data_IF_765058215580
#
_entry.id   IF_765058215580
#
_cell.length_a   1.000
_cell.length_b   1.000
_cell.length_c   1.000
_cell.angle_alpha   90.00
_cell.angle_beta   90.00
_cell.angle_gamma   90.00
#
_symmetry.space_group_name_H-M   'P 1'
#
loop_
_entity.id
_entity.type
_entity.pdbx_description
1 polymer ?
#
# COMPACT_ATOMS: atom_id res chain seq x y z
N UNK A 1 -3.15 -10.51 -5.79
CA UNK A 1 -2.97 -11.31 -4.31
C UNK A 1 -1.57 -10.92 -3.54
N UNK A 2 -1.26 -12.22 -4.02
CA UNK A 2 0.11 -12.27 -3.23
C UNK A 2 0.86 -11.09 -2.77
N UNK A 3 1.27 -10.38 -3.92
CA UNK A 3 2.07 -9.17 -3.79
C UNK A 3 1.41 -8.33 -3.11
N UNK A 4 0.27 -7.94 -3.63
CA UNK A 4 -0.87 -6.56 -2.37
C UNK A 4 -0.74 -7.41 -0.97
N UNK A 5 -0.63 -8.60 -0.65
CA UNK A 5 -0.86 -8.80 0.69
C UNK A 5 0.87 -7.95 1.00
N UNK A 6 1.35 -7.76 0.14
CA UNK A 6 2.75 -7.56 1.26
C UNK A 6 3.11 -5.59 1.05
N UNK A 7 1.98 -5.20 0.14
CA UNK A 7 2.15 -3.73 0.35
C UNK A 7 0.98 -3.55 1.14
N UNK A 8 0.06 -4.23 1.63
CA UNK A 8 -0.70 -4.27 2.46
C UNK A 8 -0.33 -4.30 3.98
N UNK A 9 1.11 -5.09 4.46
CA UNK A 9 1.91 -5.43 5.58
C UNK A 9 2.46 -4.14 5.63
N UNK A 10 2.62 -3.47 4.80
CA UNK A 10 3.48 -1.97 4.94
C UNK A 10 2.15 -0.52 5.59
N UNK A 11 1.44 -1.24 5.08
CA UNK A 11 0.12 -0.06 5.28
C UNK A 11 -0.18 -0.35 6.99
N UNK A 12 -0.15 -1.63 7.36
CA UNK A 12 -0.55 -2.19 8.55
C UNK A 12 0.54 -1.99 9.66
N UNK A 13 2.30 -2.15 9.14
CA UNK A 13 3.12 -1.56 9.56
C UNK A 13 3.23 0.04 9.91
N UNK A 14 2.45 0.82 9.68
CA UNK A 14 2.41 2.15 9.91
C UNK A 14 3.10 2.66 9.21
N UNK A 15 3.28 2.31 8.09
CA UNK A 15 4.17 2.79 6.80
C UNK A 15 3.28 4.38 6.43
N UNK A 16 4.11 5.08 5.99
CA UNK A 16 3.57 6.19 5.10
C UNK A 16 4.00 6.18 3.55
N UNK A 17 4.98 5.15 3.25
CA UNK A 17 5.16 4.86 1.84
C UNK A 17 6.21 3.13 1.82
N UNK A 18 5.12 2.91 0.57
CA UNK A 18 6.14 1.57 0.33
C UNK A 18 6.06 1.79 -1.23
N UNK A 19 7.39 1.76 -1.51
CA UNK A 19 7.84 1.92 -3.28
C UNK A 19 7.95 0.52 -3.85
N UNK A 20 7.44 -0.83 -4.44
CA UNK A 20 7.44 -0.95 -5.25
C UNK A 20 8.62 -1.11 -6.63
N UNK A 21 9.09 -1.73 -6.80
CA UNK A 21 10.47 -1.77 -7.87
C UNK A 21 10.02 -3.49 -8.84
N UNK A 22 9.69 -3.08 -9.67
CA UNK A 22 9.49 -4.84 -10.79
C UNK A 22 10.67 -4.79 -11.71
N UNK A 23 11.61 -5.31 -11.73
CA UNK A 23 12.30 -5.79 -12.64
C UNK A 23 12.27 -7.23 -13.38
N UNK A 24 11.40 -7.39 -14.25
CA UNK A 24 11.36 -9.19 -14.67
C UNK A 24 12.04 -9.53 -15.53
N UNK A 25 12.92 -8.43 -15.87
CA UNK A 25 13.91 -8.89 -16.85
C UNK A 25 14.87 -9.67 -16.28
N UNK A 26 15.09 -9.56 -14.71
CA UNK A 26 16.32 -9.90 -14.06
C UNK A 26 15.56 -10.77 -12.86
N UNK A 27 14.32 -11.45 -13.07
CA UNK A 27 13.16 -12.35 -12.19
C UNK A 27 13.54 -11.76 -10.83
N UNK A 28 13.06 -10.25 -10.68
CA UNK A 28 13.35 -9.24 -9.80
C UNK A 28 12.55 -9.12 -9.39
N UNK A 29 12.18 -8.69 -8.15
CA UNK A 29 10.60 -7.54 -7.65
C UNK A 29 11.39 -7.10 -6.31
N UNK A 30 11.48 -5.57 -6.14
CA UNK A 30 11.46 -5.24 -4.42
C UNK A 30 10.64 -4.54 -4.10
N UNK A 31 9.81 -4.51 -2.72
CA UNK A 31 9.14 -3.94 -2.22
C UNK A 31 9.75 -3.34 -1.02
N UNK A 32 9.92 -2.25 -0.50
CA UNK A 32 10.62 -1.33 0.50
C UNK A 32 9.46 -0.35 0.93
N UNK A 33 8.98 -0.34 2.54
CA UNK A 33 8.80 0.47 3.03
C UNK A 33 9.19 1.06 4.11
N UNK A 34 9.04 2.08 4.79
CA UNK A 34 9.18 2.73 5.99
C UNK A 34 8.18 2.45 7.26
N UNK A 35 7.93 1.66 7.49
CA UNK A 35 6.66 1.18 9.07
C UNK A 35 7.90 1.26 9.80
N UNK A 36 6.96 0.21 11.00
CA UNK A 36 8.26 0.40 12.39
C UNK A 36 8.75 -0.57 12.40
N UNK A 37 8.85 -1.60 11.50
CA UNK A 37 10.22 -2.77 11.29
C UNK A 37 9.53 -3.61 12.06
N UNK A 38 10.60 -4.69 12.12
CA UNK A 38 10.39 -5.69 12.90
C UNK A 38 12.07 -5.93 13.85
N UNK A 39 11.37 -6.13 15.22
CA UNK A 39 12.77 -6.58 15.92
C UNK A 39 12.72 -8.60 16.08
N UNK A 40 13.70 -8.83 16.66
CA UNK A 40 14.01 -10.33 16.43
C UNK A 40 13.30 -10.85 17.22
N UNK A 41 12.32 -10.53 18.07
CA UNK A 41 10.99 -11.08 18.71
C UNK A 41 9.97 -11.50 17.40
N UNK A 42 9.37 -9.90 17.02
CA UNK A 42 8.54 -9.92 16.15
C UNK A 42 8.65 -10.56 14.46
N UNK A 43 10.11 -10.52 14.42
CA UNK A 43 10.87 -11.60 13.41
C UNK A 43 10.57 -12.91 13.26
N UNK A 44 11.27 -13.39 14.42
CA UNK A 44 10.99 -15.10 15.09
C UNK A 44 9.47 -15.66 15.11
N UNK A 45 8.56 -14.53 15.54
CA UNK A 45 7.24 -14.97 15.95
C UNK A 45 5.70 -14.79 15.24
N UNK A 46 6.21 -13.90 13.67
CA UNK A 46 5.31 -13.61 12.56
C UNK A 46 5.70 -13.95 11.81
N UNK A 47 7.01 -13.67 11.16
CA UNK A 47 7.63 -13.70 10.08
C UNK A 47 8.27 -15.51 9.78
N UNK A 48 8.41 -15.86 10.59
CA UNK A 48 9.44 -17.37 10.47
C UNK A 48 8.00 -18.41 10.53
N UNK A 49 6.56 -18.01 11.35
CA UNK A 49 5.80 -18.94 11.24
C UNK A 49 4.78 -18.66 10.10
N UNK A 50 4.65 -20.17 9.66
CA UNK A 50 3.64 -19.99 8.56
C UNK A 50 2.02 -19.91 9.34
N UNK A 51 1.15 -19.02 8.81
CA UNK A 51 -0.22 -19.15 9.14
C UNK A 51 -0.06 -18.56 10.72
N UNK A 52 0.81 -17.98 11.19
CA UNK A 52 1.21 -17.25 12.87
C UNK A 52 -0.39 -16.32 13.36
N UNK A 53 -1.16 -17.12 13.64
CA UNK A 53 -2.65 -16.38 13.97
C UNK A 53 -2.11 -15.25 15.52
N UNK A 54 -1.70 -14.24 14.52
CA UNK A 54 -2.11 -12.61 15.32
C UNK A 54 -3.66 -12.64 15.89
N UNK A 55 -3.17 -13.26 16.87
CA UNK A 55 -4.91 -13.07 17.94
C UNK A 55 -5.59 -11.91 17.62
N UNK A 56 -6.76 -12.01 16.75
CA UNK A 56 -7.75 -11.40 16.33
C UNK A 56 -8.06 -9.68 17.60
N UNK A 57 -6.86 -9.44 18.19
CA UNK A 57 -7.22 -8.18 19.33
C UNK A 57 -7.23 -7.24 18.96
N UNK A 58 -5.68 -6.72 17.94
CA UNK A 58 -5.28 -5.86 17.16
C UNK A 58 -6.33 -5.20 16.24
N UNK A 59 -7.68 -4.65 16.24
CA UNK A 59 -8.08 -4.03 14.55
C UNK A 59 -7.43 -2.66 14.46
N UNK A 60 -6.90 -2.08 15.06
CA UNK A 60 -6.28 -0.88 14.51
C UNK A 60 -4.39 -0.84 14.88
N UNK A 61 -4.01 -0.19 13.84
CA UNK A 61 -1.96 -0.12 13.87
C UNK A 61 -1.98 0.51 15.08
N UNK A 62 -0.28 0.31 15.35
CA UNK A 62 0.12 0.85 16.56
C UNK A 62 0.12 2.68 16.94
N UNK A 63 0.56 2.82 15.50
CA UNK A 63 0.75 4.36 15.30
C UNK A 63 -0.49 5.33 15.04
N UNK A 64 -0.63 5.14 13.93
CA UNK A 64 -2.12 5.86 13.47
C UNK A 64 -3.17 5.58 13.34
N UNK A 65 -3.02 4.26 14.16
CA UNK A 65 -4.65 3.49 14.32
C UNK A 65 -5.39 2.99 13.34
N UNK A 66 -4.88 3.22 12.31
CA UNK A 66 -5.86 2.55 10.87
C UNK A 66 -6.40 1.28 11.55
N UNK A 67 -7.54 1.08 10.52
CA UNK A 67 -7.95 -0.31 10.32
C UNK A 67 -7.47 -0.94 9.84
N UNK A 68 -6.39 -2.22 9.96
CA UNK A 68 -5.84 -2.97 9.85
C UNK A 68 -5.95 -4.24 8.78
N UNK A 69 -5.67 -4.51 7.75
CA UNK A 69 -5.89 -4.62 6.13
C UNK A 69 -5.59 -6.31 5.96
N UNK A 70 -4.59 -6.19 6.68
CA UNK A 70 -4.11 -8.12 6.01
C UNK A 70 -4.75 -8.98 6.89
N UNK A 71 -4.71 -10.28 5.85
CA UNK A 71 -5.43 -10.91 6.85
C UNK A 71 -4.32 -12.45 6.92
N UNK A 72 -4.53 -12.65 7.74
CA UNK A 72 -4.44 -13.61 8.83
C UNK A 72 -2.30 -14.19 8.29
N UNK A 73 -1.38 -13.85 8.68
CA UNK A 73 -0.28 -14.74 9.03
C UNK A 73 0.11 -15.48 7.13
N UNK A 74 -0.31 -14.67 6.18
CA UNK A 74 -0.30 -14.96 4.76
C UNK A 74 1.15 -14.50 4.38
N UNK A 75 1.86 -13.66 4.72
CA UNK A 75 3.07 -12.98 4.64
C UNK A 75 4.34 -13.73 4.07
N UNK A 76 4.46 -14.68 4.41
CA UNK A 76 5.70 -15.76 4.33
C UNK A 76 5.16 -17.11 3.36
N UNK A 77 3.50 -16.96 2.97
CA UNK A 77 3.10 -17.76 2.29
C UNK A 77 3.22 -17.04 1.04
N UNK A 78 2.31 -15.77 0.96
CA UNK A 78 2.84 -14.61 -0.63
C UNK A 78 4.21 -14.92 -1.10
N UNK A 79 5.33 -14.50 -0.14
CA UNK A 79 6.88 -14.29 -0.65
C UNK A 79 6.78 -15.91 -1.65
N UNK A 80 6.65 -17.13 -0.71
CA UNK A 80 6.87 -18.36 -1.10
C UNK A 80 5.95 -18.64 -2.48
N UNK A 81 4.93 -17.86 -2.66
CA UNK A 81 4.02 -18.24 -4.04
C UNK A 81 4.63 -17.43 -5.43
N UNK A 82 5.09 -16.08 -5.28
CA UNK A 82 5.80 -15.08 -5.84
C UNK A 82 7.05 -15.50 -6.24
N UNK A 83 8.19 -16.22 -5.68
CA UNK A 83 9.37 -16.42 -5.72
C UNK A 83 10.27 -18.05 -5.03
N UNK A 84 11.12 -18.20 -5.87
CA UNK A 84 11.82 -19.42 -5.05
C UNK A 84 13.43 -18.88 -4.25
N UNK A 85 13.33 -17.78 -4.42
CA UNK A 85 14.77 -16.87 -3.18
C UNK A 85 14.35 -15.44 -2.67
N UNK A 86 13.82 -15.69 -1.54
CA UNK A 86 14.31 -14.33 -1.00
C UNK A 86 14.65 -14.01 0.15
N UNK A 87 15.29 -12.27 0.23
CA UNK A 87 16.05 -11.35 1.40
C UNK A 87 15.46 -10.70 1.57
N UNK A 88 14.74 -10.40 3.14
CA UNK A 88 14.32 -9.63 3.79
C UNK A 88 15.42 -8.79 4.63
N UNK A 89 15.15 -7.76 4.63
CA UNK A 89 15.93 -6.43 5.61
C UNK A 89 14.87 -6.04 6.41
N UNK A 90 15.04 -5.70 7.58
CA UNK A 90 14.26 -5.07 8.75
C UNK A 90 14.97 -4.37 9.70
N UNK A 91 14.72 -2.87 9.59
CA UNK A 91 14.98 -2.41 10.67
C UNK A 91 13.81 -1.64 11.66
N UNK A 92 13.97 -2.12 13.06
CA UNK A 92 12.87 -2.00 14.04
C UNK A 92 13.03 -0.21 14.11
N UNK A 93 11.66 0.11 14.55
CA UNK A 93 11.58 1.57 15.07
C UNK A 93 12.66 1.63 16.53
N UNK A 94 12.16 0.22 17.09
CA UNK A 94 12.75 0.58 18.88
C UNK A 94 14.48 0.57 18.65
N UNK A 95 15.37 -0.20 17.72
CA UNK A 95 16.12 0.09 17.00
C UNK A 95 17.07 0.41 15.82
N UNK A 96 16.59 1.74 15.84
CA UNK A 96 17.01 1.90 14.24
C UNK A 96 18.41 1.63 13.79
N UNK A 97 19.77 1.35 14.81
CA UNK A 97 21.14 1.16 14.10
C UNK A 97 21.58 -0.35 13.96
N UNK A 98 20.63 -1.19 13.95
CA UNK A 98 20.38 -2.56 13.61
C UNK A 98 19.89 -2.99 12.69
N UNK A 99 20.27 -3.89 11.75
CA UNK A 99 19.18 -4.39 10.59
C UNK A 99 18.83 -5.81 10.95
N UNK A 100 18.10 -6.91 10.89
CA UNK A 100 17.86 -7.99 10.69
C UNK A 100 18.05 -8.16 9.30
N UNK A 101 18.77 -8.97 8.89
CA UNK A 101 18.75 -9.35 7.19
C UNK A 101 18.58 -10.81 7.70
N UNK A 102 17.55 -11.40 6.46
CA UNK A 102 17.48 -13.12 6.92
C UNK A 102 17.28 -13.30 5.06
N UNK A 103 18.03 -14.80 4.95
CA UNK A 103 17.56 -15.19 3.48
C UNK A 103 16.89 -16.43 3.42
N UNK A 104 15.76 -17.00 2.47
CA UNK A 104 15.39 -18.16 2.75
C UNK A 104 15.47 -18.27 0.81
N UNK A 105 15.92 -19.67 0.54
CA UNK A 105 15.67 -20.47 -0.36
C UNK A 105 15.20 -21.27 -0.91
N UNK A 106 13.76 -21.41 -1.48
CA UNK A 106 12.83 -22.54 -1.68
C UNK A 106 13.23 -23.53 -2.28
N UNK A 107 14.57 -23.14 -3.45
CA UNK A 107 14.65 -24.47 -4.37
C UNK A 107 15.40 -25.21 -3.87
N UNK A 108 15.68 -25.77 -2.74
CA UNK A 108 16.65 -26.66 -2.66
C UNK A 108 15.45 -27.56 -1.10
N UNK A 109 14.09 -26.82 -0.87
CA UNK A 109 13.30 -27.64 0.10
C UNK A 109 11.89 -28.48 -1.14
N UNK A 110 12.07 -27.69 -2.32
CA UNK A 110 11.00 -28.76 -3.29
C UNK A 110 11.55 -30.05 -3.59
N UNK A 111 12.83 -30.47 -3.76
CA UNK A 111 13.47 -31.07 -3.66
C UNK A 111 12.92 -32.50 -2.81
N UNK A 112 13.07 -32.28 -1.38
CA UNK A 112 13.04 -33.20 -0.92
C UNK A 112 11.20 -33.50 -0.10
N UNK A 113 10.54 -32.93 -0.84
CA UNK A 113 8.93 -33.11 -0.43
C UNK A 113 8.62 -32.30 0.63
N UNK A 114 9.00 -31.22 1.29
CA UNK A 114 8.69 -30.72 2.45
C UNK A 114 8.94 -29.08 2.44
N UNK A 115 8.21 -28.50 1.42
CA UNK A 115 7.39 -27.22 1.18
C UNK A 115 7.88 -25.92 2.34
N UNK A 116 7.72 -26.55 3.85
CA UNK A 116 7.10 -26.73 5.26
C UNK A 116 8.79 -25.88 6.15
N UNK A 117 9.76 -26.82 5.47
CA UNK A 117 11.59 -26.89 6.07
C UNK A 117 12.36 -26.46 5.54
N UNK A 118 11.65 -25.02 5.05
CA UNK A 118 13.23 -24.11 4.20
C UNK A 118 13.33 -23.33 5.60
N UNK A 119 14.81 -23.35 5.59
CA UNK A 119 15.41 -23.14 6.76
C UNK A 119 16.10 -21.37 6.75
N UNK A 120 15.48 -20.38 7.06
CA UNK A 120 15.31 -18.84 7.14
C UNK A 120 16.83 -18.43 7.78
N UNK A 121 17.99 -18.23 7.60
CA UNK A 121 19.25 -17.81 7.44
C UNK A 121 19.12 -16.50 8.10
N UNK A 122 20.02 -16.29 9.12
CA UNK A 122 19.45 -14.81 9.25
C UNK A 122 20.55 -13.74 9.87
N UNK A 123 20.65 -12.93 10.08
CA UNK A 123 21.94 -12.07 10.89
C UNK A 123 21.82 -10.57 11.24
N UNK A 124 22.25 -10.66 12.41
CA UNK A 124 21.84 -9.30 13.10
C UNK A 124 23.50 -8.32 12.47
N UNK A 125 23.07 -7.17 12.03
CA UNK A 125 24.49 -6.36 11.37
C UNK A 125 24.17 -4.63 12.01
N UNK A 126 24.94 -4.34 11.95
CA UNK A 126 24.90 -2.78 11.60
C UNK A 126 24.20 -1.85 11.13
N UNK A 127 23.18 -1.33 11.24
CA UNK A 127 22.60 -0.07 10.09
C UNK A 127 23.27 1.42 10.42
N UNK A 128 24.07 1.99 9.12
CA UNK A 128 25.01 2.97 9.32
C UNK A 128 23.38 3.64 8.72
N UNK A 129 22.74 3.70 8.20
CA UNK A 129 21.69 4.43 7.61
C UNK A 129 20.35 5.13 8.90
N UNK A 130 20.53 4.74 10.27
CA UNK A 130 19.65 4.67 11.12
C UNK A 130 18.32 4.83 10.74
N UNK A 131 17.92 4.37 9.51
CA UNK A 131 16.57 4.09 9.19
C UNK A 131 15.17 3.58 9.22
N UNK A 132 14.46 3.64 10.02
CA UNK A 132 13.60 1.79 10.02
C UNK A 132 12.76 1.36 8.89
N UNK A 133 12.30 0.61 8.57
CA UNK A 133 11.66 -0.41 7.62
C UNK A 133 11.62 -1.32 7.28
N UNK A 134 11.31 -1.90 6.46
CA UNK A 134 10.90 -3.00 5.64
C UNK A 134 11.38 -3.55 4.31
N UNK A 135 12.37 -3.89 3.76
CA UNK A 135 12.71 -4.41 2.82
C UNK A 135 12.94 -6.00 2.39
N UNK A 136 11.74 -6.13 0.96
CA UNK A 136 11.67 -7.37 0.66
C UNK A 136 12.25 -7.82 -0.42
N UNK A 137 13.23 -8.25 -0.84
CA UNK A 137 13.89 -8.73 -2.39
C UNK A 137 13.33 -10.04 -2.39
N UNK A 138 12.68 -10.17 -3.59
CA UNK A 138 11.79 -11.54 -4.58
C UNK A 138 12.87 -11.69 -5.70
N UNK A 139 13.67 -12.66 -5.78
CA UNK A 139 14.24 -13.49 -6.95
C UNK A 139 14.14 -14.48 -7.35
N UNK A 140 14.31 -14.96 -8.57
CA UNK A 140 13.67 -16.02 -9.31
C UNK A 140 12.15 -16.53 -9.06
N UNK A 141 11.48 -15.44 -9.59
CA UNK A 141 10.30 -15.76 -10.11
C UNK A 141 9.68 -16.66 -10.39
N UNK A 142 8.38 -16.82 -9.69
CA UNK A 142 7.79 -18.32 -10.09
C UNK A 142 6.67 -17.97 -11.50
N UNK A 143 6.03 -16.78 -11.63
CA UNK A 143 5.09 -16.19 -12.86
C UNK A 143 6.24 -15.36 -13.57
N UNK A 144 5.79 -15.33 -14.67
CA UNK A 144 5.74 -14.09 -15.65
C UNK A 144 4.84 -13.30 -15.63
N UNK A 145 5.37 -11.96 -15.22
CA UNK A 145 4.52 -10.88 -15.05
C UNK A 145 4.51 -10.23 -16.48
N UNK A 146 3.06 -9.93 -16.39
CA UNK A 146 2.33 -8.85 -17.53
C UNK A 146 1.72 -7.57 -17.75
N UNK A 147 1.10 -7.19 -18.22
CA UNK A 147 0.44 -5.62 -17.85
C UNK A 147 -0.91 -5.73 -17.31
N UNK A 148 -1.51 -7.41 -17.54
CA UNK A 148 -2.73 -7.69 -16.84
C UNK A 148 -2.49 -7.90 -15.19
N UNK A 149 -1.52 -8.89 -14.79
CA UNK A 149 -1.13 -8.73 -13.80
C UNK A 149 -0.98 -7.42 -12.84
N UNK A 150 -0.04 -6.53 -13.52
CA UNK A 150 0.12 -5.62 -12.87
C UNK A 150 -0.92 -4.05 -12.71
N UNK A 151 -2.50 -4.95 -13.75
CA UNK A 151 -3.52 -3.86 -13.73
C UNK A 151 -4.19 -4.30 -12.19
N UNK A 152 -4.08 -5.90 -12.23
CA UNK A 152 -4.65 -6.46 -11.45
C UNK A 152 -3.67 -5.83 -10.03
N UNK A 153 -3.08 -5.45 -9.77
CA UNK A 153 -1.84 -5.91 -8.63
C UNK A 153 -2.80 -4.15 -7.97
N UNK A 154 -2.83 -2.99 -8.83
CA UNK A 154 -3.28 -1.69 -9.07
C UNK A 154 -4.61 -2.10 -8.20
N UNK A 155 -5.73 -2.94 -9.26
CA UNK A 155 -6.82 -2.82 -8.61
C UNK A 155 -7.13 -3.90 -7.09
N UNK A 156 -6.12 -4.15 -6.53
CA UNK A 156 -6.41 -4.55 -5.32
C UNK A 156 -5.94 -3.40 -3.78
N UNK A 157 -4.95 -2.42 -4.29
CA UNK A 157 -4.19 -1.59 -3.72
C UNK A 157 -4.71 -0.47 -3.50
N UNK A 158 -5.40 0.16 -4.84
CA UNK A 158 -6.09 1.67 -4.39
C UNK A 158 -6.36 2.41 -3.65
N UNK A 159 -7.32 1.54 -2.95
CA UNK A 159 -7.78 1.83 -1.50
C UNK A 159 -6.79 2.01 -0.47
N UNK A 160 -5.89 1.72 -0.93
CA UNK A 160 -4.60 1.89 0.83
C UNK A 160 -4.47 3.59 0.60
N UNK A 161 -4.16 4.41 -0.54
CA UNK A 161 -4.17 5.52 -0.96
C UNK A 161 -5.62 6.46 -0.23
N UNK A 162 -5.14 7.77 0.14
CA UNK A 162 -6.74 8.37 0.54
C UNK A 162 -7.05 8.80 -0.81
N UNK A 163 -8.44 8.80 -0.77
CA UNK A 163 -9.14 9.25 -2.44
C UNK A 163 -8.90 10.45 -2.69
N UNK A 164 -8.48 11.33 -1.68
CA UNK A 164 -8.49 13.16 -1.93
C UNK A 164 -6.78 12.85 -2.06
N UNK A 165 -6.07 14.12 -2.05
CA UNK A 165 -5.45 14.93 -2.40
C UNK A 165 -5.23 15.81 -2.44
N UNK A 166 -5.91 16.34 -0.77
CA UNK A 166 -6.47 17.69 -0.17
C UNK A 166 -4.43 18.25 -0.29
N UNK A 167 -4.97 19.16 -1.27
CA UNK A 167 -3.94 20.41 -1.24
C UNK A 167 -3.57 20.88 0.42
N UNK A 168 -4.64 20.88 1.18
CA UNK A 168 -4.46 21.62 2.66
C UNK A 168 -4.87 20.48 3.41
N UNK A 169 -3.69 19.20 3.74
CA UNK A 169 -3.93 18.43 4.48
C UNK A 169 -2.76 19.37 5.36
N UNK A 170 -3.53 19.30 6.67
CA UNK A 170 -2.37 19.71 7.87
C UNK A 170 -1.09 18.61 7.95
N UNK A 171 -0.06 19.43 8.35
CA UNK A 171 1.51 18.50 8.30
C UNK A 171 1.27 16.95 9.16
N UNK A 172 0.26 17.38 10.01
CA UNK A 172 0.04 16.37 11.44
C UNK A 172 -0.71 14.92 10.46
N UNK A 173 -1.26 15.71 9.26
CA UNK A 173 -1.99 14.48 8.81
C UNK A 173 -0.94 13.94 7.59
N UNK A 174 -0.44 14.73 6.78
CA UNK A 174 0.09 14.25 6.20
C UNK A 174 1.16 13.31 6.43
N UNK A 175 1.76 13.33 7.40
CA UNK A 175 2.54 12.08 7.68
C UNK A 175 1.44 10.94 8.30
N UNK A 176 0.09 11.01 7.87
CA UNK A 176 -0.49 9.84 8.19
C UNK A 176 -0.99 9.37 7.13
N UNK A 177 -0.80 9.92 5.53
CA UNK A 177 -1.06 9.35 4.56
C UNK A 177 0.03 8.13 3.81
N UNK A 178 -0.55 7.14 3.69
CA UNK A 178 -0.12 5.97 2.78
C UNK A 178 0.30 6.53 1.01
N UNK A 179 1.48 6.37 1.04
CA UNK A 179 1.87 6.08 -0.71
C UNK A 179 2.14 5.01 -1.36
N UNK A 180 1.68 4.65 -2.63
CA UNK A 180 2.11 3.67 -2.92
C UNK A 180 3.06 4.18 -4.29
N UNK A 181 4.14 3.83 -4.23
CA UNK A 181 5.00 4.49 -5.35
C UNK A 181 5.39 3.31 -6.37
N UNK A 182 5.22 2.91 -7.65
CA UNK A 182 5.91 1.63 -8.35
C UNK A 182 6.43 2.05 -9.58
N UNK A 183 7.43 1.49 -9.96
CA UNK A 183 8.72 1.94 -10.75
C UNK A 183 8.85 0.55 -11.32
N UNK A 184 9.58 0.36 -12.26
CA UNK A 184 9.56 -0.21 -13.43
C UNK A 184 10.59 -0.18 -14.54
N UNK A 185 12.01 -0.85 -14.95
CA UNK A 185 12.37 -0.47 -16.17
C UNK A 185 11.95 -0.71 -17.23
N UNK A 186 10.49 -1.31 -17.47
CA UNK A 186 9.76 -1.68 -18.59
C UNK A 186 8.40 -0.12 -18.36
N UNK A 187 8.69 0.83 -18.82
CA UNK A 187 7.68 1.95 -19.00
C UNK A 187 6.42 1.51 -19.19
N UNK A 188 6.11 0.72 -20.19
CA UNK A 188 4.69 0.73 -20.19
C UNK A 188 3.64 -0.50 -18.96
N UNK A 189 4.54 -0.77 -17.93
CA UNK A 189 4.39 -1.10 -16.79
C UNK A 189 3.91 -0.54 -15.25
N UNK A 190 4.57 0.71 -15.23
CA UNK A 190 4.42 2.39 -14.89
C UNK A 190 3.36 2.68 -15.19
N UNK A 191 3.53 3.07 -16.39
CA UNK A 191 1.91 3.59 -17.49
C UNK A 191 0.92 2.80 -16.69
N UNK A 192 0.52 1.79 -17.36
CA UNK A 192 -0.38 0.47 -16.85
C UNK A 192 -0.71 0.86 -15.34
N UNK A 193 0.23 0.63 -14.30
CA UNK A 193 -0.18 0.55 -12.70
C UNK A 193 -0.59 1.79 -12.71
N UNK A 194 0.07 3.33 -12.60
CA UNK A 194 -0.62 4.75 -12.50
C UNK A 194 -1.88 4.97 -13.25
N UNK A 195 -2.46 4.59 -14.60
CA UNK A 195 -3.60 4.54 -15.26
C UNK A 195 -4.43 3.98 -13.90
N UNK A 196 -4.34 2.38 -13.79
CA UNK A 196 -4.99 1.87 -13.01
C UNK A 196 -5.37 2.15 -11.75
N UNK A 197 -4.51 2.26 -10.83
CA UNK A 197 -4.30 2.89 -9.25
C UNK A 197 -5.30 4.32 -9.19
N UNK A 198 -5.24 4.95 -9.92
CA UNK A 198 -5.86 6.26 -10.29
C UNK A 198 -7.19 6.31 -11.42
N UNK A 199 -7.80 5.12 -11.51
CA UNK A 199 -9.10 5.47 -12.64
C UNK A 199 -9.75 5.18 -11.42
N UNK A 200 -10.17 4.93 -10.86
CA UNK A 200 -11.45 4.87 -9.64
C UNK A 200 -11.54 5.98 -9.30
N UNK A 201 -10.22 6.82 -8.90
CA UNK A 201 -10.01 8.50 -8.28
C UNK A 201 -10.58 9.73 -9.52
N UNK A 202 -10.57 9.13 -11.42
CA UNK A 202 -10.84 9.62 -12.59
C UNK A 202 -12.43 9.33 -12.88
N UNK A 203 -12.90 8.63 -12.37
CA UNK A 203 -13.98 8.10 -13.39
C UNK A 203 -15.46 9.25 -12.42
N UNK A 204 -14.92 9.92 -11.99
CA UNK A 204 -16.01 11.02 -11.45
C UNK A 204 -16.54 12.15 -12.37
N UNK A 205 -17.77 12.30 -12.95
CA UNK A 205 -18.83 13.03 -13.46
C UNK A 205 -18.64 14.27 -13.06
N UNK A 206 -18.86 14.44 -11.76
CA UNK A 206 -19.17 15.59 -11.21
C UNK A 206 -17.70 15.52 -9.76
N UNK A 207 -17.44 16.98 -9.66
CA UNK A 207 -16.95 17.22 -8.14
C UNK A 207 -17.56 17.99 -7.29
N UNK A 208 -17.32 18.27 -6.25
CA UNK A 208 -17.79 19.38 -5.43
C UNK A 208 -16.86 19.48 -4.16
N UNK A 209 -15.52 20.27 -4.37
CA UNK A 209 -14.80 20.82 -3.79
C UNK A 209 -15.06 22.29 -3.01
N UNK A 210 -15.24 21.72 -1.31
CA UNK A 210 -15.19 23.19 -0.85
C UNK A 210 -14.05 22.93 0.91
N UNK A 211 -14.39 24.66 1.24
CA UNK A 211 -13.50 24.88 2.28
C UNK A 211 -14.42 25.64 3.08
N UNK A 212 -14.24 25.30 4.59
CA UNK A 212 -14.92 26.20 5.25
C UNK A 212 -13.88 26.68 6.29
N UNK A 213 -14.42 28.01 6.60
CA UNK A 213 -13.36 28.74 7.64
C UNK A 213 -14.51 29.79 8.78
N UNK A 214 -14.62 29.18 9.85
CA UNK A 214 -15.51 29.84 10.75
C UNK A 214 -17.22 30.14 10.27
N UNK A 215 -17.29 29.11 9.51
CA UNK A 215 -18.74 29.30 8.71
C UNK A 215 -18.51 29.41 7.55
N UNK A 216 -17.49 30.39 7.04
CA UNK A 216 -17.44 31.33 5.48
C UNK A 216 -17.19 30.12 4.46
N UNK A 217 -17.91 29.24 3.57
CA UNK A 217 -17.54 28.25 2.84
C UNK A 217 -17.77 28.94 1.37
N UNK A 218 -16.85 28.05 1.14
CA UNK A 218 -16.54 28.18 -0.52
C UNK A 218 -16.61 27.29 -0.92
N UNK A 219 -17.03 27.29 -1.87
CA UNK A 219 -17.51 25.75 -3.10
C UNK A 219 -17.17 25.81 -4.64
N UNK A 220 -16.89 25.04 -5.34
CA UNK A 220 -16.25 24.78 -6.34
C UNK A 220 -17.04 23.60 -6.91
N UNK A 221 -17.67 23.46 -7.86
CA UNK A 221 -18.36 22.43 -8.65
C UNK A 221 -17.82 22.29 -9.63
N UNK A 222 -17.12 20.91 -10.25
CA UNK A 222 -16.15 20.76 -11.63
C UNK A 222 -17.09 19.99 -12.24
N UNK A 223 -17.57 19.64 -13.40
CA UNK A 223 -17.90 18.88 -14.18
C UNK A 223 -16.74 18.23 -15.19
N UNK A 224 -16.50 16.57 -15.71
CA UNK A 224 -15.70 16.71 -16.16
C UNK A 224 -15.79 17.71 -17.83
N UNK A 225 -14.56 17.84 -18.16
CA UNK A 225 -14.23 18.89 -19.50
C UNK A 225 -15.40 20.18 -19.67
N UNK A 226 -15.92 20.45 -18.44
CA UNK A 226 -16.03 21.81 -18.06
C UNK A 226 -15.59 23.34 -17.61
N UNK A 227 -16.19 24.61 -17.45
CA UNK A 227 -15.58 25.46 -16.27
C UNK A 227 -16.14 24.73 -15.00
N UNK A 228 -15.16 24.96 -14.01
CA UNK A 228 -15.93 24.73 -13.19
C UNK A 228 -17.15 26.36 -12.10
N UNK A 229 -17.80 25.71 -11.40
CA UNK A 229 -18.69 26.91 -11.02
C UNK A 229 -17.96 26.91 -9.51
N UNK A 230 -18.71 28.39 -9.04
CA UNK A 230 -17.78 28.82 -7.94
C UNK A 230 -18.98 29.36 -7.18
N UNK A 231 -19.14 28.86 -6.01
CA UNK A 231 -20.08 29.53 -5.03
C UNK A 231 -19.13 29.91 -3.71
N UNK A 232 -20.07 30.92 -2.91
CA UNK A 232 -19.92 31.13 -1.51
C UNK A 232 -20.57 31.56 -0.60
N UNK A 233 -21.03 30.93 0.67
CA UNK A 233 -21.99 30.46 1.65
C UNK A 233 -21.45 31.07 2.82
N UNK A 234 -22.19 31.59 3.85
CA UNK A 234 -22.29 31.62 5.66
C UNK A 234 -23.30 30.59 6.23
N UNK A 235 -22.50 30.05 7.14
CA UNK A 235 -23.34 29.52 7.98
C UNK A 235 -23.32 29.54 8.99
N UNK A 236 -24.58 30.27 10.12
CA UNK A 236 -24.89 31.18 10.82
C UNK A 236 -24.70 29.83 11.82
N UNK A 237 -24.02 30.31 13.34
CA UNK A 237 -24.14 29.43 14.09
C UNK A 237 -23.15 27.77 13.54
N UNK A 238 -22.26 28.06 13.04
CA UNK A 238 -20.82 26.97 12.34
C UNK A 238 -20.35 26.83 13.53
N UNK A 239 -20.41 25.59 14.23
CA UNK A 239 -20.03 24.57 15.44
C UNK A 239 -18.44 24.22 14.78
N UNK A 240 -18.69 24.16 13.40
CA UNK A 240 -17.07 23.50 12.83
C UNK A 240 -16.14 24.65 12.37
N UNK A 241 -15.02 24.49 13.18
CA UNK A 241 -14.10 26.05 13.16
C UNK A 241 -13.50 26.01 11.32
N UNK A 242 -12.61 25.14 11.29
CA UNK A 242 -12.37 24.92 9.72
C UNK A 242 -12.39 23.47 9.13
N UNK A 243 -12.64 23.09 7.79
CA UNK A 243 -12.69 21.67 7.18
C UNK A 243 -11.97 21.98 5.32
N UNK A 244 -11.86 20.85 5.02
CA UNK A 244 -11.86 21.16 3.95
C UNK A 244 -12.86 19.52 3.37
N UNK A 245 -13.53 19.51 2.25
CA UNK A 245 -14.05 18.54 1.76
C UNK A 245 -14.25 18.58 0.31
N UNK A 246 -13.98 17.18 -0.39
CA UNK A 246 -14.75 17.17 -1.43
C UNK A 246 -15.53 15.80 -1.75
N UNK A 247 -16.71 16.15 -2.58
CA UNK A 247 -17.58 14.95 -3.10
C UNK A 247 -17.89 14.52 -4.58
N UNK A 248 -17.70 13.37 -4.79
CA UNK A 248 -17.17 12.99 -6.07
C UNK A 248 -18.65 12.26 -6.52
N UNK A 249 -19.39 12.90 -7.64
CA UNK A 249 -20.57 11.86 -7.98
C UNK A 249 -19.94 11.28 -9.31
N UNK A 250 -20.08 9.95 -9.00
CA UNK A 250 -20.00 9.22 -10.18
C UNK A 250 -21.37 8.45 -10.85
N UNK A 251 -21.50 8.73 -12.20
CA UNK A 251 -22.46 8.09 -12.85
C UNK A 251 -22.45 6.50 -13.04
N UNK A 252 -22.28 5.72 -12.33
CA UNK A 252 -22.18 4.30 -12.36
C UNK A 252 -23.50 3.59 -12.71
N UNK A 253 -23.52 3.44 -14.30
CA UNK A 253 -24.38 2.53 -15.39
C UNK A 253 -23.37 2.08 -16.35
N UNK A 254 -23.73 0.62 -16.47
CA UNK A 254 -22.55 0.25 -17.49
C UNK A 254 -21.66 -0.48 -16.93
N UNK A 255 -20.98 -0.82 -18.23
CA UNK A 255 -19.08 -0.71 -17.51
C UNK A 255 -18.54 0.52 -17.63
N UNK A 256 -17.85 0.72 -16.65
CA UNK A 256 -17.09 2.19 -16.25
C UNK A 256 -16.11 1.95 -16.98
N UNK A 257 -15.41 2.92 -17.28
CA UNK A 257 -13.97 2.83 -17.82
C UNK A 257 -12.55 1.65 -17.30
N UNK A 258 -11.95 1.73 -17.98
CA UNK A 258 -11.25 0.96 -17.52
C UNK A 258 -11.04 -0.45 -16.74
N UNK A 259 -12.21 -1.17 -17.24
CA UNK A 259 -13.18 -1.71 -16.33
C UNK A 259 -13.03 -1.87 -15.32
N UNK A 260 -13.59 -1.38 -14.76
CA UNK A 260 -13.89 -1.35 -12.94
C UNK A 260 -15.23 -1.80 -13.31
N UNK A 261 -15.67 -2.91 -12.28
CA UNK A 261 -17.24 -3.04 -11.80
C UNK A 261 -18.06 -2.19 -11.03
N UNK A 262 -19.13 -1.92 -11.79
CA UNK A 262 -20.07 -1.23 -10.77
C UNK A 262 -19.84 -1.05 -9.20
N UNK A 263 -19.70 -2.22 -8.76
CA UNK A 263 -19.63 -2.59 -7.48
C UNK A 263 -18.06 -2.08 -6.69
N UNK A 264 -17.44 -2.21 -7.57
CA UNK A 264 -15.63 -2.22 -7.18
C UNK A 264 -16.09 -0.60 -6.62
N UNK A 265 -16.88 0.20 -8.04
CA UNK A 265 -16.77 1.82 -7.72
C UNK A 265 -18.22 2.50 -6.17
N UNK A 266 -18.45 1.26 -6.03
CA UNK A 266 -19.41 1.60 -4.98
C UNK A 266 -18.46 1.22 -3.72
N UNK A 267 -18.34 0.44 -3.64
CA UNK A 267 -17.07 -0.05 -2.12
C UNK A 267 -16.56 0.74 -1.79
#
# INVERSE_FOLDING_TARGET
IALAELVKNSYDADGTKVEIDFDPKNDKIIISDNGHGMDFEEFTNFWMRIGSPHKGKKKLSKIFKRKMTGSKGVGRLAVQLLANELELITVSENDPTRKLRSTVNWTEAVDTGDLTNATANYEIINNEENKQGTTIILTNLKQKWDSESVRGLAKEIWWLQPPFRSLDISENELGKIFYIDFKSQEKTFERTFNIQINAILNIWYAKIVGKNIYGNVTITLEFKDEKPINDKFYIENCNLTNGNFEIRIYYLSGRQKHGIKVSEARD
#
